data_IF_630208366198
#
_entry.id   IF_630208366198
#
_cell.length_a   1.000
_cell.length_b   1.000
_cell.length_c   1.000
_cell.angle_alpha   90.00
_cell.angle_beta   90.00
_cell.angle_gamma   90.00
#
_symmetry.space_group_name_H-M   'P 1'
#
loop_
_entity.id
_entity.type
_entity.pdbx_description
1 polymer ?
#
# COMPACT_ATOMS: atom_id res chain seq x y z
N UNK A 1 23.15 2.30 6.57
CA UNK A 1 22.22 3.50 6.85
C UNK A 1 21.31 3.06 7.33
N UNK A 2 21.08 3.08 8.47
CA UNK A 2 19.25 3.40 9.13
C UNK A 2 18.54 3.69 8.46
N UNK A 3 19.12 5.20 7.88
CA UNK A 3 18.00 6.55 7.37
C UNK A 3 17.57 6.30 5.96
N UNK A 4 17.80 4.96 5.25
CA UNK A 4 17.26 4.81 4.14
C UNK A 4 16.41 4.25 4.11
N UNK A 5 15.80 3.03 4.98
CA UNK A 5 15.11 1.88 4.69
C UNK A 5 13.40 2.87 5.55
N UNK A 6 13.95 3.44 6.37
CA UNK A 6 12.61 4.50 6.84
C UNK A 6 12.17 5.70 5.84
N UNK A 7 13.42 6.52 5.39
CA UNK A 7 12.84 7.02 4.54
C UNK A 7 11.86 6.50 3.14
N UNK A 8 12.59 5.51 2.50
CA UNK A 8 12.41 4.45 1.81
C UNK A 8 10.75 4.28 1.66
N UNK A 9 10.06 3.96 3.48
CA UNK A 9 9.29 3.58 3.27
C UNK A 9 8.08 4.23 3.87
N UNK A 10 8.78 5.95 4.22
CA UNK A 10 7.84 6.88 4.25
C UNK A 10 7.36 7.41 2.99
N UNK A 11 8.55 7.66 2.26
CA UNK A 11 8.00 8.24 0.34
C UNK A 11 7.02 7.05 -0.04
N UNK A 12 7.05 5.72 0.25
CA UNK A 12 6.10 4.90 -0.56
C UNK A 12 4.94 5.09 0.11
N UNK A 13 4.88 5.58 1.43
CA UNK A 13 3.45 5.62 2.25
C UNK A 13 2.68 6.68 1.32
N UNK A 14 3.60 7.54 1.15
CA UNK A 14 3.35 9.65 0.79
C UNK A 14 2.92 8.89 -0.88
N UNK A 15 3.53 8.65 -1.66
CA UNK A 15 3.30 8.06 -3.02
C UNK A 15 2.45 7.40 -3.79
N UNK A 16 2.38 6.52 -2.18
CA UNK A 16 0.91 5.45 -2.77
C UNK A 16 -0.56 6.61 -2.26
N UNK A 17 -0.46 7.84 -2.02
CA UNK A 17 -1.75 8.11 -1.76
C UNK A 17 -1.89 8.93 -3.75
N UNK A 18 -1.39 9.07 -4.95
CA UNK A 18 -1.28 9.97 -5.91
C UNK A 18 -0.82 8.40 -7.04
N UNK A 19 -0.70 7.54 -6.13
CA UNK A 19 -0.76 6.69 -7.50
C UNK A 19 -1.79 5.45 -7.78
N UNK A 20 -1.81 5.02 -9.16
CA UNK A 20 -2.78 3.94 -9.42
C UNK A 20 -3.34 2.75 -8.18
N UNK A 21 -4.05 1.99 -8.26
CA UNK A 21 -4.39 1.15 -7.15
C UNK A 21 -3.20 -0.04 -6.81
N UNK A 22 -3.22 -0.85 -8.40
CA UNK A 22 -2.08 -1.40 -8.23
C UNK A 22 -0.28 -1.23 -8.28
N UNK A 23 -0.41 0.37 -8.50
CA UNK A 23 0.66 0.41 -8.52
C UNK A 23 1.42 1.27 -7.08
N UNK A 24 0.36 1.51 -6.42
CA UNK A 24 0.55 1.99 -5.09
C UNK A 24 0.73 0.31 -4.26
N UNK A 25 0.34 -0.80 -4.46
CA UNK A 25 0.39 -1.61 -3.54
C UNK A 25 1.69 -2.29 -3.97
N UNK A 26 1.90 -2.27 -5.72
CA UNK A 26 3.26 -2.59 -5.77
C UNK A 26 4.49 -2.16 -5.09
N UNK A 27 4.13 -0.29 -5.04
CA UNK A 27 5.46 0.03 -4.47
C UNK A 27 5.44 -0.10 -2.45
N UNK A 28 4.36 -0.07 -1.94
CA UNK A 28 4.17 -0.67 -0.30
C UNK A 28 4.41 -1.85 -0.38
N UNK A 29 4.75 -2.89 -1.19
CA UNK A 29 4.90 -4.22 -0.65
C UNK A 29 6.38 -4.07 -1.14
N UNK A 30 7.28 -3.48 -2.24
CA UNK A 30 8.71 -3.37 -2.07
C UNK A 30 9.19 -2.95 -0.78
N UNK A 31 8.61 -1.90 -0.22
CA UNK A 31 8.90 -1.06 0.61
C UNK A 31 9.01 -1.70 1.69
N UNK A 32 8.12 -2.70 2.15
CA UNK A 32 7.89 -3.77 2.84
C UNK A 32 8.82 -5.29 2.81
N UNK A 33 9.01 -5.33 1.59
CA UNK A 33 10.52 -6.44 1.79
C UNK A 33 11.89 -5.35 1.96
N UNK A 34 11.74 -4.34 0.98
CA UNK A 34 13.42 -3.89 2.12
C UNK A 34 13.20 -4.00 3.61
N UNK A 35 12.13 -3.19 4.41
CA UNK A 35 12.09 -3.14 5.57
C UNK A 35 12.39 -4.91 6.15
N UNK A 36 11.91 -6.14 5.80
CA UNK A 36 12.40 -7.05 5.93
C UNK A 36 13.60 -7.36 6.02
N UNK A 37 14.08 -6.82 5.12
CA UNK A 37 15.48 -7.21 5.05
C UNK A 37 16.33 -6.62 5.64
N UNK A 38 15.75 -5.32 5.85
CA UNK A 38 16.38 -3.82 6.85
C UNK A 38 16.62 -5.12 8.37
N UNK A 39 15.31 -5.58 8.49
CA UNK A 39 14.82 -5.82 10.13
C UNK A 39 15.95 -7.82 10.12
N UNK A 40 16.08 -8.30 9.16
CA UNK A 40 17.24 -9.39 9.36
C UNK A 40 18.58 -9.11 9.43
N UNK A 41 18.90 -7.87 9.15
CA UNK A 41 20.41 -7.63 9.17
C UNK A 41 20.48 -6.81 10.25
N UNK A 42 19.56 -6.73 11.25
CA UNK A 42 19.69 -5.40 12.35
C UNK A 42 19.91 -4.06 11.96
N UNK A 43 19.52 -3.38 10.40
CA UNK A 43 19.97 -2.53 10.29
C UNK A 43 18.77 -1.30 10.42
N UNK A 44 18.14 -1.76 11.11
CA UNK A 44 16.56 -0.98 12.19
C UNK A 44 16.27 -1.63 13.23
N UNK A 45 15.67 -0.89 14.27
CA UNK A 45 15.19 -1.11 15.43
C UNK A 45 13.92 -1.94 15.39
N UNK A 46 13.61 -3.04 16.57
CA UNK A 46 12.66 -3.82 15.90
C UNK A 46 11.34 -2.97 16.49
N UNK A 47 11.55 -2.23 17.32
CA UNK A 47 10.12 -1.50 17.34
C UNK A 47 9.75 -0.61 16.26
N UNK A 48 10.23 0.25 15.83
CA UNK A 48 10.16 1.03 14.39
C UNK A 48 10.15 0.30 13.40
N UNK A 49 10.72 -1.04 13.42
CA UNK A 49 9.91 -2.11 12.06
C UNK A 49 9.11 -2.73 12.28
N UNK A 50 8.68 -3.19 13.37
CA UNK A 50 7.33 -3.56 13.88
C UNK A 50 6.29 -2.29 13.43
N UNK A 51 6.21 -1.40 13.87
CA UNK A 51 5.33 0.04 13.85
C UNK A 51 5.35 0.45 12.08
N UNK A 52 6.51 0.29 11.16
CA UNK A 52 6.71 0.19 9.90
C UNK A 52 5.85 -0.50 9.33
N UNK A 53 5.82 -1.86 9.47
CA UNK A 53 5.47 -2.81 8.83
C UNK A 53 3.75 -2.85 9.01
N UNK A 54 3.01 -2.27 10.30
CA UNK A 54 2.12 -2.24 10.87
C UNK A 54 1.21 -1.17 9.66
N UNK A 55 1.89 -0.09 9.65
CA UNK A 55 1.66 1.03 9.15
C UNK A 55 1.70 0.89 7.40
N UNK A 56 1.87 0.14 7.11
CA UNK A 56 2.03 -0.65 5.50
C UNK A 56 1.33 -1.38 5.40
N UNK A 57 0.87 -2.40 6.05
CA UNK A 57 -0.11 -3.46 5.77
C UNK A 57 -1.40 -2.91 6.63
N UNK A 58 -1.58 -1.46 7.01
CA UNK A 58 -2.69 -0.96 6.91
C UNK A 58 -3.10 -0.08 6.04
N UNK A 59 -2.56 0.54 5.23
CA UNK A 59 -2.80 1.25 3.80
C UNK A 59 -2.52 0.24 3.06
N UNK A 60 -2.18 -0.83 2.43
CA UNK A 60 -2.59 -2.18 1.96
C UNK A 60 -3.81 -2.58 1.71
N UNK A 61 -4.24 -2.37 3.08
CA UNK A 61 -5.75 -2.41 3.47
C UNK A 61 -6.47 -1.76 2.84
N UNK A 62 -6.70 -0.72 3.06
CA UNK A 62 -7.28 0.56 2.45
C UNK A 62 -7.20 0.86 1.36
N UNK A 63 -5.99 0.78 0.70
CA UNK A 63 -6.27 1.14 -0.95
C UNK A 63 -7.15 -0.51 -1.47
N UNK A 64 -7.13 -1.40 -1.31
CA UNK A 64 -7.68 -2.82 -1.61
C UNK A 64 -9.10 -2.58 -1.46
N UNK A 65 -9.53 -2.45 -0.37
CA UNK A 65 -10.87 -1.95 -0.05
C UNK A 65 -11.46 -1.01 -0.67
N UNK A 66 -10.93 -0.18 -0.74
CA UNK A 66 -11.49 1.96 -1.96
C UNK A 66 -11.75 0.97 -3.41
N UNK A 67 -10.38 0.16 -3.59
CA UNK A 67 -10.52 -0.18 -4.91
C UNK A 67 -11.86 -1.09 -5.09
N UNK A 68 -12.24 -2.41 -4.10
CA UNK A 68 -13.45 -3.34 -4.39
C UNK A 68 -14.29 -2.46 -4.05
N UNK A 69 -14.83 -1.06 -3.35
CA UNK A 69 -15.97 -0.04 -3.24
C UNK A 69 -16.03 0.41 -4.42
N UNK A 70 -15.08 0.77 -5.08
CA UNK A 70 -15.04 2.22 -6.51
C UNK A 70 -15.57 0.91 -7.62
N UNK A 71 -15.08 -1.11 -7.51
CA UNK A 71 -15.52 -1.64 -8.57
C UNK A 71 -17.40 -1.95 -8.32
N UNK A 72 -17.03 -1.82 -6.74
CA UNK A 72 -18.50 -2.42 -6.42
C UNK A 72 -20.10 -1.09 -7.06
N UNK A 73 -19.40 0.09 -6.85
CA UNK A 73 -19.99 1.33 -7.63
C UNK A 73 -20.08 1.37 -8.51
N UNK A 74 -19.30 0.76 -9.58
CA UNK A 74 -19.15 0.99 -11.00
C UNK A 74 -20.32 -0.20 -11.63
N UNK A 75 -19.61 -1.13 -10.60
CA UNK A 75 -21.12 -2.70 -11.22
C UNK A 75 -22.16 -1.81 -11.06
N UNK A 76 -22.56 -1.56 -9.79
CA UNK A 76 -23.82 -0.70 -9.23
C UNK A 76 -24.52 0.30 -10.43
N UNK A 77 -24.06 1.18 -10.65
CA UNK A 77 -23.78 2.23 -11.81
C UNK A 77 -24.32 1.52 -13.19
N UNK A 78 -23.33 0.81 -13.38
CA UNK A 78 -23.54 0.01 -14.52
C UNK A 78 -24.85 -1.08 -15.28
N UNK A 79 -25.37 -1.64 -13.75
CA UNK A 79 -26.93 -2.26 -13.93
C UNK A 79 -27.83 -1.98 -14.33
N UNK A 80 -27.74 -0.44 -14.67
CA UNK A 80 -29.30 0.36 -14.71
C UNK A 80 -28.86 0.47 -17.15
N UNK A 81 -27.69 0.38 -17.34
CA UNK A 81 -27.13 0.53 -18.48
C UNK A 81 -27.31 -0.35 -19.68
N UNK A 82 -27.80 -2.14 -19.46
CA UNK A 82 -27.99 -3.02 -19.61
C UNK A 82 -29.44 -3.08 -20.11
N UNK A 83 -30.24 -2.13 -19.84
CA UNK A 83 -31.79 -2.60 -20.71
C UNK A 83 -32.01 -1.54 -22.26
N UNK A 84 -31.09 -0.87 -22.58
CA UNK A 84 -31.00 -0.04 -23.73
C UNK A 84 -30.75 -0.54 -24.97
N UNK A 85 -31.23 -1.68 -25.44
CA UNK A 85 -31.03 -1.90 -26.75
C UNK A 85 -31.35 -3.43 -27.35
#
# INVERSE_FOLDING_TARGET
>A
MPDDVTTTVEDALDCAADLPTQEAVSHLRSAAAALESARKRDAIDAETADALTTRLSQRIRAIEERDAYDAELGAALNLDEEDAA
#
